data_IF_899575081297
#
_entry.id   IF_899575081297
#
_cell.length_a   1.000
_cell.length_b   1.000
_cell.length_c   1.000
_cell.angle_alpha   90.00
_cell.angle_beta   90.00
_cell.angle_gamma   90.00
#
_symmetry.space_group_name_H-M   'P 1'
#
loop_
_entity.id
_entity.type
_entity.pdbx_description
1 polymer ?
#
# COMPACT_ATOMS: atom_id res chain seq x y z
N UNK A 1 -16.70 -16.38 -4.06
CA UNK A 1 -15.12 -16.72 -3.13
C UNK A 1 -13.84 -16.35 -3.77
N UNK A 2 -13.35 -15.62 -3.17
CA UNK A 2 -12.09 -15.33 -4.12
C UNK A 2 -10.96 -15.97 -2.90
N UNK A 3 -10.31 -17.30 -3.52
CA UNK A 3 -9.64 -17.86 -2.89
C UNK A 3 -8.37 -17.27 -2.32
N UNK A 4 -7.36 -17.89 -1.28
CA UNK A 4 -6.44 -17.36 -0.92
C UNK A 4 -5.33 -17.37 -1.83
N UNK A 5 -5.08 -18.05 -2.88
CA UNK A 5 -4.04 -17.64 -4.04
C UNK A 5 -4.22 -16.42 -4.40
N UNK A 6 -5.57 -15.89 -4.74
CA UNK A 6 -5.16 -14.62 -5.03
C UNK A 6 -4.94 -13.61 -4.44
N UNK A 7 -5.43 -13.47 -3.01
CA UNK A 7 -4.85 -13.06 -2.06
C UNK A 7 -3.48 -12.64 -1.88
N UNK A 8 -3.11 -13.89 -2.00
CA UNK A 8 -1.37 -14.42 -1.69
C UNK A 8 -0.77 -13.22 -2.98
N UNK A 9 -1.29 -13.96 -4.54
CA UNK A 9 -0.94 -12.97 -5.90
C UNK A 9 -1.14 -11.88 -5.68
N UNK A 10 -2.19 -11.27 -4.82
CA UNK A 10 -1.87 -9.20 -4.92
C UNK A 10 -1.00 -8.78 -4.01
N UNK A 11 -0.70 -9.63 -2.83
CA UNK A 11 0.30 -9.38 -1.60
C UNK A 11 2.03 -9.71 -2.60
N UNK A 12 2.36 -10.40 -3.00
CA UNK A 12 3.52 -11.12 -3.83
C UNK A 12 3.81 -10.37 -5.00
N UNK A 13 2.79 -9.76 -6.01
CA UNK A 13 2.56 -9.11 -7.33
C UNK A 13 3.55 -7.71 -6.41
N UNK A 14 3.24 -7.15 -5.52
CA UNK A 14 3.43 -5.73 -5.65
C UNK A 14 5.11 -5.28 -5.85
N UNK A 15 6.01 -6.02 -5.51
CA UNK A 15 7.31 -6.17 -5.62
C UNK A 15 7.96 -6.00 -7.15
N UNK A 16 6.85 -8.09 -7.76
CA UNK A 16 7.31 -7.61 -9.04
C UNK A 16 6.56 -6.67 -10.20
N UNK A 17 5.13 -6.38 -10.09
CA UNK A 17 4.79 -5.05 -10.37
C UNK A 17 5.44 -4.02 -10.60
N UNK A 18 5.57 -3.40 -9.53
CA UNK A 18 6.31 -2.14 -9.17
C UNK A 18 7.38 -2.78 -10.31
N UNK A 19 8.69 -3.09 -10.11
CA UNK A 19 9.96 -3.66 -10.77
C UNK A 19 9.88 -3.40 -11.97
N UNK A 20 8.71 -4.45 -12.95
CA UNK A 20 8.22 -4.39 -13.91
C UNK A 20 8.08 -3.07 -14.34
N UNK A 21 7.02 -2.15 -13.77
CA UNK A 21 6.19 -1.21 -14.18
C UNK A 21 7.76 0.22 -14.32
N UNK A 22 8.94 0.05 -13.63
CA UNK A 22 9.68 0.55 -13.51
C UNK A 22 11.02 0.04 -14.45
N UNK A 23 10.88 -0.65 -15.28
CA UNK A 23 11.90 -1.49 -16.51
C UNK A 23 12.91 -2.23 -15.63
N UNK A 24 12.62 -2.66 -14.91
CA UNK A 24 13.86 -3.30 -13.80
C UNK A 24 13.99 -4.66 -13.88
N UNK A 25 14.91 -5.03 -14.07
CA UNK A 25 15.68 -6.74 -13.89
C UNK A 25 15.34 -7.36 -12.50
N UNK A 26 15.09 -8.15 -11.72
CA UNK A 26 15.25 -9.13 -10.61
C UNK A 26 16.79 -8.59 -10.04
N UNK A 27 17.85 -8.54 -10.92
CA UNK A 27 19.06 -7.89 -11.25
C UNK A 27 19.43 -6.83 -10.32
N UNK A 28 18.73 -6.08 -11.08
CA UNK A 28 18.71 -4.60 -10.88
C UNK A 28 18.05 -3.94 -9.74
N UNK A 29 17.39 -4.80 -9.31
CA UNK A 29 16.85 -4.46 -8.08
C UNK A 29 17.84 -4.83 -6.90
N UNK A 30 18.17 -6.15 -7.08
CA UNK A 30 19.13 -6.52 -6.28
C UNK A 30 20.18 -5.58 -5.70
N UNK A 31 21.14 -5.28 -7.26
CA UNK A 31 22.29 -4.34 -7.51
C UNK A 31 21.45 -3.26 -6.21
N UNK A 32 20.25 -2.28 -6.69
CA UNK A 32 19.97 -0.84 -5.88
C UNK A 32 19.24 -1.55 -4.66
N UNK A 33 18.89 -2.86 -4.18
CA UNK A 33 18.38 -2.98 -2.59
C UNK A 33 19.94 -3.60 -1.80
N UNK A 34 20.97 -3.58 -2.68
CA UNK A 34 21.89 -4.42 -1.70
C UNK A 34 21.87 -5.55 -1.52
N UNK A 35 20.81 -6.56 -2.03
CA UNK A 35 20.80 -8.04 -2.15
C UNK A 35 21.29 -8.55 -3.46
N UNK A 36 20.97 -10.17 -3.01
CA UNK A 36 20.99 -11.05 -4.24
C UNK A 36 19.90 -10.89 -4.68
N UNK A 37 20.20 -11.41 -6.10
CA UNK A 37 19.02 -11.69 -7.15
C UNK A 37 17.70 -12.80 -6.96
N UNK A 38 18.62 -14.17 -6.03
CA UNK A 38 18.19 -15.11 -5.43
C UNK A 38 17.21 -14.30 -4.28
N UNK A 39 17.39 -13.52 -3.36
CA UNK A 39 16.75 -12.81 -2.49
C UNK A 39 15.22 -12.08 -3.13
N UNK A 40 15.54 -11.74 -4.13
CA UNK A 40 14.45 -10.98 -4.71
C UNK A 40 13.44 -11.74 -5.40
N UNK A 41 13.90 -13.25 -5.80
CA UNK A 41 13.34 -13.82 -6.64
C UNK A 41 12.29 -14.76 -5.35
N UNK A 42 12.92 -14.75 -3.95
CA UNK A 42 12.20 -15.68 -3.25
C UNK A 42 11.28 -14.57 -2.37
N UNK A 43 11.25 -13.27 -2.40
CA UNK A 43 10.19 -11.98 -1.64
C UNK A 43 9.02 -12.65 -3.00
N UNK A 44 9.31 -11.81 -3.93
CA UNK A 44 8.61 -12.06 -5.71
C UNK A 44 7.68 -13.42 -5.13
N UNK A 45 8.43 -14.54 -4.97
CA UNK A 45 7.30 -15.82 -5.13
C UNK A 45 6.62 -15.83 -3.78
N UNK A 46 6.92 -14.98 -2.78
CA UNK A 46 6.22 -14.91 -1.23
C UNK A 46 7.18 -16.10 -0.57
N UNK A 47 8.05 -17.00 -0.88
CA UNK A 47 8.90 -17.71 -0.40
C UNK A 47 9.73 -17.69 0.89
N UNK A 48 9.92 -16.16 0.92
CA UNK A 48 10.52 -15.57 2.26
C UNK A 48 9.87 -14.27 2.58
N UNK A 49 9.09 -13.80 4.02
CA UNK A 49 8.64 -12.62 4.31
C UNK A 49 9.79 -11.33 4.18
N UNK A 50 8.95 -10.31 3.63
CA UNK A 50 9.81 -8.54 3.24
C UNK A 50 9.67 -8.07 4.71
N UNK A 51 10.59 -7.80 5.71
CA UNK A 51 10.62 -7.38 6.94
C UNK A 51 12.06 -6.83 6.80
N UNK A 52 11.77 -6.01 7.76
CA UNK A 52 13.22 -5.35 8.39
C UNK A 52 13.96 -4.15 7.55
N UNK A 53 15.58 -4.45 7.93
CA UNK A 53 16.01 -3.66 6.87
C UNK A 53 15.96 -3.80 5.49
N UNK A 54 15.57 -5.08 5.01
CA UNK A 54 15.55 -5.57 3.82
C UNK A 54 14.21 -5.15 2.84
N UNK A 55 13.28 -4.94 3.96
CA UNK A 55 11.93 -3.62 3.53
C UNK A 55 12.47 -2.22 3.34
N UNK A 56 13.26 -1.75 3.93
CA UNK A 56 13.36 -0.21 3.82
C UNK A 56 14.16 0.00 2.25
N UNK A 57 15.24 -0.81 2.21
CA UNK A 57 15.75 -1.02 1.25
C UNK A 57 15.33 -1.27 -0.11
N UNK A 58 14.56 -2.36 -0.18
CA UNK A 58 14.00 -2.51 -1.45
C UNK A 58 12.60 -1.37 -1.37
N UNK A 59 12.04 -1.26 -0.49
CA UNK A 59 11.21 0.02 -1.17
C UNK A 59 11.83 1.19 -1.39
N UNK A 60 13.01 1.49 -0.61
CA UNK A 60 13.93 2.67 -1.34
C UNK A 60 14.50 2.58 -2.81
N UNK A 61 14.59 0.94 -3.27
CA UNK A 61 14.85 0.84 -4.44
C UNK A 61 14.12 0.66 -5.55
N UNK A 62 12.34 1.01 -5.01
CA UNK A 62 11.59 1.18 -5.85
C UNK A 62 11.18 2.65 -5.93
N UNK A 63 11.32 3.40 -4.48
CA UNK A 63 10.80 4.15 -4.40
C UNK A 63 9.45 4.41 -4.01
N UNK A 64 8.73 3.85 -3.08
CA UNK A 64 7.84 3.73 -2.69
C UNK A 64 8.29 3.59 -1.31
N UNK A 65 6.91 4.27 -0.27
CA UNK A 65 7.03 3.77 1.05
C UNK A 65 6.98 2.29 1.52
N UNK A 66 7.32 2.15 3.04
CA UNK A 66 7.75 1.06 3.17
C UNK A 66 6.80 0.17 3.04
N UNK A 67 5.36 0.59 3.77
CA UNK A 67 4.22 0.51 4.08
C UNK A 67 3.33 -0.13 2.58
N UNK A 68 3.45 0.45 1.84
CA UNK A 68 3.09 -0.31 0.60
C UNK A 68 3.63 -1.66 0.13
N UNK A 69 4.35 -2.09 0.66
CA UNK A 69 5.12 -3.37 0.63
C UNK A 69 4.83 -4.46 1.97
N UNK A 70 3.81 -3.93 2.65
CA UNK A 70 3.71 -4.40 3.92
C UNK A 70 2.54 -5.22 3.73
N UNK A 71 2.02 -6.77 3.81
CA UNK A 71 0.86 -7.73 3.39
C UNK A 71 0.12 -6.75 4.57
N UNK A 72 -1.29 -5.81 4.20
CA UNK A 72 -2.29 -5.52 4.97
C UNK A 72 -3.23 -7.23 5.07
N UNK A 73 -3.40 -7.88 6.06
CA UNK A 73 -4.02 -9.07 6.35
C UNK A 73 -5.51 -8.36 6.50
N UNK A 74 -6.31 -8.36 5.94
CA UNK A 74 -7.93 -8.20 6.41
C UNK A 74 -8.52 -9.13 5.36
N UNK A 75 -8.83 -10.52 5.80
CA UNK A 75 -9.70 -11.33 5.13
C UNK A 75 -11.01 -11.29 5.30
N UNK A 76 -11.61 -10.73 6.81
CA UNK A 76 -12.60 -10.42 6.91
C UNK A 76 -13.34 -8.98 6.85
N UNK A 77 -14.61 -8.98 7.43
CA UNK A 77 -15.01 -7.64 7.52
C UNK A 77 -14.41 -6.79 8.96
N UNK A 78 -14.64 -8.27 9.89
CA UNK A 78 -13.81 -7.93 11.12
C UNK A 78 -12.49 -7.73 11.24
N UNK A 79 -11.88 -8.00 10.70
CA UNK A 79 -9.95 -7.35 10.57
C UNK A 79 -9.73 -6.01 9.46
N UNK A 80 -11.07 -5.81 9.12
CA UNK A 80 -11.45 -4.56 8.24
C UNK A 80 -11.88 -3.28 9.46
N UNK A 81 -12.04 -3.36 10.52
CA UNK A 81 -12.72 -2.83 11.45
C UNK A 81 -12.00 -2.94 12.42
N UNK A 82 -11.23 -4.28 12.95
CA UNK A 82 -9.56 -4.10 13.79
C UNK A 82 -8.89 -2.92 13.63
N UNK A 83 -8.48 -2.73 12.24
CA UNK A 83 -7.69 -1.76 11.24
C UNK A 83 -8.61 -0.31 11.90
N UNK A 84 -9.36 0.07 11.42
CA UNK A 84 -10.30 1.23 11.47
C UNK A 84 -10.51 1.62 13.12
N UNK A 85 -10.90 0.17 14.05
CA UNK A 85 -10.67 1.12 15.72
C UNK A 85 -9.42 1.14 15.83
N UNK A 86 -8.19 0.89 15.38
CA UNK A 86 -7.05 1.41 15.77
C UNK A 86 -6.03 2.84 15.66
N UNK A 87 -7.55 3.33 14.51
CA UNK A 87 -6.81 4.24 13.62
C UNK A 87 -7.85 5.18 14.28
N UNK A 88 -8.67 5.04 15.03
CA UNK A 88 -9.79 6.10 15.48
C UNK A 88 -9.32 7.13 16.53
N UNK A 89 -8.55 6.51 17.73
CA UNK A 89 -8.05 7.36 18.43
C UNK A 89 -6.97 8.11 17.76
N UNK A 90 -6.23 7.92 17.30
CA UNK A 90 -4.78 8.35 17.11
C UNK A 90 -5.06 9.52 15.82
N UNK A 91 -5.94 8.79 14.94
CA UNK A 91 -5.94 9.74 13.75
C UNK A 91 -7.44 10.23 13.74
N UNK A 92 -8.63 10.29 14.70
CA UNK A 92 -9.60 10.64 14.45
C UNK A 92 -10.67 10.20 13.46
N UNK A 93 -10.32 8.80 12.48
CA UNK A 93 -11.47 8.53 11.87
C UNK A 93 -12.33 7.98 12.45
N UNK A 94 -13.78 8.26 12.06
CA UNK A 94 -14.72 7.86 12.75
C UNK A 94 -15.99 7.42 12.19
N UNK A 95 -17.17 6.81 12.03
CA UNK A 95 -17.86 6.62 11.37
C UNK A 95 -19.16 7.93 11.46
N UNK A 96 -19.70 8.08 10.70
CA UNK A 96 -20.60 9.35 10.77
C UNK A 96 -21.77 8.89 10.50
N UNK A 97 -23.23 9.47 10.33
CA UNK A 97 -24.12 8.96 9.50
C UNK A 97 -24.57 8.57 8.09
N UNK A 98 -24.85 7.42 8.16
CA UNK A 98 -25.20 6.66 6.35
C UNK A 98 -23.97 5.81 6.12
N UNK A 99 -23.41 5.32 7.11
CA UNK A 99 -22.25 4.71 7.15
C UNK A 99 -21.23 4.88 6.59
N UNK A 100 -20.96 6.07 6.65
CA UNK A 100 -19.77 7.14 5.99
C UNK A 100 -18.79 7.20 7.57
N UNK A 101 -17.73 7.41 6.31
CA UNK A 101 -15.99 7.50 7.80
C UNK A 101 -15.82 8.78 7.52
N UNK A 102 -15.71 9.74 8.56
CA UNK A 102 -14.87 10.99 8.61
C UNK A 102 -14.03 11.34 9.67
N UNK A 103 -12.75 12.13 9.75
CA UNK A 103 -11.82 12.68 10.27
C UNK A 103 -12.35 13.44 11.05
N UNK A 104 -12.53 13.42 12.70
CA UNK A 104 -13.13 14.41 13.79
C UNK A 104 -11.27 15.53 13.69
N UNK A 105 -11.98 16.55 13.87
CA UNK A 105 -10.63 17.29 14.37
C UNK A 105 -10.77 16.76 15.76
N UNK A 106 -8.99 17.22 15.93
CA UNK A 106 -8.76 17.29 17.54
C UNK A 106 -7.70 16.07 17.89
N UNK A 107 -7.82 14.90 16.94
CA UNK A 107 -6.24 13.62 17.32
C UNK A 107 -5.49 14.27 17.01
N UNK A 108 -4.26 14.34 17.35
CA UNK A 108 -2.82 14.66 17.17
C UNK A 108 -2.49 14.53 15.35
N UNK A 109 -3.05 13.36 15.01
CA UNK A 109 -2.81 13.47 13.33
C UNK A 109 -3.69 13.10 12.63
N UNK A 110 -5.14 13.25 12.94
CA UNK A 110 -6.09 14.27 12.20
C UNK A 110 -6.15 14.82 11.23
N UNK A 111 -5.26 16.09 11.31
CA UNK A 111 -5.30 16.81 9.88
C UNK A 111 -4.15 15.88 9.08
N UNK A 112 -3.11 14.93 9.05
CA UNK A 112 -2.52 14.56 8.20
C UNK A 112 -3.36 13.67 7.42
N UNK A 113 -3.69 12.76 8.07
CA UNK A 113 -5.11 11.89 7.18
C UNK A 113 -5.86 12.67 6.68
N UNK A 114 -6.37 13.64 6.97
CA UNK A 114 -7.65 14.44 6.26
C UNK A 114 -6.49 15.15 4.92
N UNK A 115 -5.79 15.21 4.98
CA UNK A 115 -4.44 16.02 3.65
C UNK A 115 -4.72 14.84 2.98
N UNK A 116 -4.47 13.43 3.36
CA UNK A 116 -4.45 11.97 2.83
C UNK A 116 -5.66 11.88 2.12
N UNK A 117 -6.60 11.57 2.96
CA UNK A 117 -8.09 11.46 2.43
C UNK A 117 -8.42 12.30 1.24
N UNK A 118 -8.10 13.86 1.29
CA UNK A 118 -8.70 14.24 0.50
C UNK A 118 -7.42 14.12 -0.79
N UNK A 119 -6.35 13.72 -0.78
CA UNK A 119 -5.57 13.57 -1.88
C UNK A 119 -6.12 12.58 -2.63
N UNK A 120 -6.37 11.59 -2.17
CA UNK A 120 -6.93 10.42 -2.17
C UNK A 120 -8.37 10.71 -2.84
N UNK A 121 -9.17 11.15 -2.51
CA UNK A 121 -10.50 11.59 -3.30
C UNK A 121 -10.18 12.54 -4.24
N UNK A 122 -9.11 13.64 -4.81
CA UNK A 122 -8.87 13.73 -6.07
C UNK A 122 -8.54 13.02 -7.00
N UNK A 123 -7.77 12.01 -6.63
CA UNK A 123 -7.37 10.58 -7.79
C UNK A 123 -8.47 9.81 -8.14
N UNK A 124 -9.93 9.34 -6.94
CA UNK A 124 -10.87 9.02 -6.79
C UNK A 124 -11.51 9.85 -8.22
N UNK A 125 -12.17 10.99 -7.71
CA UNK A 125 -12.64 11.69 -9.19
C UNK A 125 -11.97 12.27 -10.57
N UNK A 126 -11.11 11.61 -10.87
CA UNK A 126 -9.96 11.84 -11.68
C UNK A 126 -10.35 10.33 -12.36
N UNK A 127 -10.10 9.40 -11.81
CA UNK A 127 -10.47 8.13 -12.08
C UNK A 127 -11.96 7.96 -12.94
N UNK A 128 -12.80 8.32 -11.66
CA UNK A 128 -13.96 8.61 -12.46
C UNK A 128 -14.23 9.41 -13.33
N UNK A 129 -13.71 10.42 -13.43
CA UNK A 129 -13.90 11.24 -15.14
C UNK A 129 -12.92 10.56 -16.01
N UNK A 130 -12.61 9.43 -16.00
CA UNK A 130 -11.55 9.33 -16.83
C UNK A 130 -9.92 10.06 -17.18
N UNK A 131 -9.98 10.83 -16.54
CA UNK A 131 -8.67 11.65 -16.39
C UNK A 131 -7.07 10.75 -16.39
N UNK A 132 -7.46 9.86 -15.57
CA UNK A 132 -6.50 8.54 -15.31
C UNK A 132 -7.25 7.20 -15.49
N UNK A 133 -5.82 5.99 -15.80
CA UNK A 133 -6.38 4.86 -15.95
C UNK A 133 -6.12 4.01 -14.52
N UNK A 134 -6.94 3.16 -14.55
CA UNK A 134 -7.08 2.08 -13.27
C UNK A 134 -5.65 1.99 -12.93
N UNK A 135 -4.86 1.62 -14.24
CA UNK A 135 -3.31 1.40 -13.36
C UNK A 135 -2.65 2.57 -12.87
N UNK A 136 -2.65 3.72 -13.55
CA UNK A 136 -2.32 4.57 -12.86
C UNK A 136 -2.54 5.41 -11.46
N UNK A 137 -4.16 4.63 -11.33
CA UNK A 137 -4.92 5.43 -9.85
C UNK A 137 -3.87 3.95 -8.83
N UNK A 138 -3.97 2.66 -9.40
CA UNK A 138 -3.56 1.66 -8.69
C UNK A 138 -1.84 2.16 -8.70
N UNK A 139 -1.26 2.54 -9.29
CA UNK A 139 0.19 3.11 -8.98
C UNK A 139 0.84 4.02 -8.24
N UNK A 140 -0.32 4.97 -8.28
CA UNK A 140 -0.44 6.23 -7.39
C UNK A 140 -0.65 5.79 -5.64
N UNK A 141 -1.83 4.52 -5.39
CA UNK A 141 -1.64 4.45 -4.11
C UNK A 141 -0.28 3.51 -3.61
N UNK A 142 0.64 2.62 -4.66
CA UNK A 142 1.61 2.13 -3.83
C UNK A 142 2.85 3.58 -3.70
N UNK A 143 2.77 4.33 -4.50
CA UNK A 143 3.63 4.94 -4.26
C UNK A 143 3.61 6.50 -3.27
N UNK A 144 2.37 6.79 -3.03
CA UNK A 144 1.58 7.54 -2.17
C UNK A 144 2.20 7.30 -0.73
N UNK A 145 3.79 8.30 -0.58
CA UNK A 145 3.88 8.39 0.93
C UNK A 145 3.64 9.01 2.05
N UNK A 146 2.30 9.51 1.96
CA UNK A 146 1.84 10.11 2.98
C UNK A 146 2.01 11.67 3.03
N UNK A 147 1.40 12.48 3.59
CA UNK A 147 1.60 13.77 3.85
C UNK A 147 2.58 14.12 5.16
#
# INVERSE_FOLDING_TARGET
MFGQDKLRTFLFSSIRALRESRGMTQRQLAERAGCTDAAIRNYEAGRRALKGSALDAIAGALGVAPEALMPVQAESARDALELLFRIEEEFGLRPVGGGRLAVAPGAEKAPKLAAAIKAWESQVDALDRGEITPEEYESWKREFGGC
#
